data_IF_842139226830
#
_entry.id   IF_842139226830
#
_cell.length_a   1.000
_cell.length_b   1.000
_cell.length_c   1.000
_cell.angle_alpha   90.00
_cell.angle_beta   90.00
_cell.angle_gamma   90.00
#
_symmetry.space_group_name_H-M   'P 1'
#
loop_
_entity.id
_entity.type
_entity.pdbx_description
1 polymer ?
#
# COMPACT_ATOMS: atom_id res chain seq x y z
N UNK A 1 -10.82 18.72 -23.05
CA UNK A 1 -9.84 18.20 -22.50
C UNK A 1 -9.38 18.07 -21.04
N UNK A 2 -9.38 17.15 -20.68
CA UNK A 2 -8.34 17.10 -18.84
C UNK A 2 -7.06 17.27 -19.59
N UNK A 3 -6.57 18.25 -18.88
CA UNK A 3 -4.95 18.14 -19.15
C UNK A 3 -4.52 17.40 -18.21
N UNK A 4 -3.88 15.73 -18.46
CA UNK A 4 -3.25 14.80 -17.72
C UNK A 4 -1.98 15.61 -17.02
N UNK A 5 -2.43 15.60 -15.39
CA UNK A 5 -1.50 16.21 -14.88
C UNK A 5 -0.19 14.85 -15.20
N UNK A 6 1.04 15.37 -14.95
CA UNK A 6 2.28 14.52 -15.06
C UNK A 6 2.13 14.09 -13.75
N UNK A 7 2.55 12.84 -13.19
CA UNK A 7 2.54 12.23 -11.70
C UNK A 7 4.30 12.96 -11.61
N UNK A 8 3.44 13.17 -10.15
CA UNK A 8 4.96 13.87 -9.42
C UNK A 8 5.48 12.87 -8.65
N UNK A 9 6.99 12.77 -8.70
CA UNK A 9 7.40 12.21 -7.38
C UNK A 9 8.76 12.45 -6.71
N UNK A 10 8.20 12.42 -5.56
CA UNK A 10 9.15 13.18 -4.45
C UNK A 10 10.02 12.19 -4.05
N UNK A 11 11.55 11.52 -3.64
CA UNK A 11 12.31 10.78 -3.11
C UNK A 11 12.64 10.98 -2.02
N UNK A 12 12.16 9.90 -0.95
CA UNK A 12 12.25 9.70 0.58
C UNK A 12 13.44 8.92 0.26
N UNK A 13 13.92 9.81 1.97
CA UNK A 13 15.15 9.03 2.40
C UNK A 13 15.05 8.16 4.19
N UNK A 14 15.66 6.94 4.20
CA UNK A 14 17.13 6.34 3.55
C UNK A 14 16.38 6.03 2.12
N UNK A 15 15.03 5.75 1.98
CA UNK A 15 14.25 5.44 0.71
C UNK A 15 12.97 4.37 0.62
N UNK A 16 12.73 5.05 -0.76
CA UNK A 16 11.07 4.48 -0.71
C UNK A 16 10.70 6.27 -1.50
N UNK A 17 9.27 6.22 -1.77
CA UNK A 17 8.85 7.74 -2.77
C UNK A 17 7.65 7.98 -2.40
N UNK A 18 7.40 9.21 -2.46
CA UNK A 18 5.90 9.38 -2.67
C UNK A 18 5.79 10.54 -3.40
N UNK A 19 4.63 9.88 -4.14
CA UNK A 19 3.44 9.99 -5.57
C UNK A 19 2.61 11.22 -4.70
N UNK A 20 2.29 12.06 -6.10
CA UNK A 20 0.87 12.95 -6.60
C UNK A 20 0.56 13.29 -7.83
N UNK A 21 -0.66 13.31 -7.72
CA UNK A 21 -1.29 13.49 -8.92
C UNK A 21 -1.30 12.23 -9.59
N UNK A 22 -1.59 11.20 -8.61
CA UNK A 22 -1.66 9.69 -9.16
C UNK A 22 -3.01 10.01 -9.89
N UNK A 23 -3.06 9.60 -11.42
CA UNK A 23 -4.66 9.17 -11.88
C UNK A 23 -4.38 7.35 -12.02
N UNK A 24 -5.02 6.40 -11.52
CA UNK A 24 -5.40 5.13 -12.11
C UNK A 24 -5.60 4.82 -13.28
N UNK A 25 -6.45 5.68 -13.91
CA UNK A 25 -7.24 5.74 -15.25
C UNK A 25 -5.66 5.76 -16.32
N UNK A 26 -4.50 6.37 -16.23
CA UNK A 26 -3.86 6.09 -16.74
C UNK A 26 -2.64 4.99 -17.01
N UNK A 27 -2.70 4.11 -18.27
CA UNK A 27 -1.86 3.19 -18.22
C UNK A 27 -0.41 3.54 -17.96
N UNK A 28 0.34 4.26 -18.28
CA UNK A 28 1.19 5.04 -18.51
C UNK A 28 1.97 5.46 -16.73
N UNK A 29 0.70 5.99 -15.91
CA UNK A 29 1.45 6.32 -14.99
C UNK A 29 1.55 4.88 -14.04
N UNK A 30 0.37 4.06 -14.05
CA UNK A 30 0.15 2.70 -13.66
C UNK A 30 1.82 1.56 -13.93
N UNK A 31 2.00 1.74 -15.00
CA UNK A 31 3.37 1.34 -15.14
C UNK A 31 4.69 1.88 -14.28
N UNK A 32 4.64 3.22 -14.59
CA UNK A 32 5.07 3.65 -13.55
C UNK A 32 5.72 3.45 -12.10
N UNK A 33 4.44 3.45 -11.72
CA UNK A 33 3.65 3.25 -10.45
C UNK A 33 4.63 1.54 -9.85
N UNK A 34 4.12 0.72 -10.58
CA UNK A 34 4.52 -0.33 -10.86
C UNK A 34 6.27 -0.60 -10.70
N UNK A 35 6.61 0.18 -11.43
CA UNK A 35 8.50 0.04 -11.76
C UNK A 35 9.33 1.02 -10.13
N UNK A 36 8.29 1.82 -9.62
CA UNK A 36 8.54 2.16 -8.32
C UNK A 36 8.79 1.82 -7.35
N UNK A 37 8.08 1.54 -7.31
CA UNK A 37 7.65 0.39 -6.34
C UNK A 37 8.87 -0.92 -5.83
N UNK A 38 9.27 -1.32 -6.94
CA UNK A 38 10.35 -2.15 -7.29
C UNK A 38 11.54 -1.56 -7.09
N UNK A 39 11.92 -0.51 -7.65
CA UNK A 39 12.94 0.49 -7.65
C UNK A 39 13.43 0.91 -6.07
N UNK A 40 11.70 1.75 -5.34
CA UNK A 40 12.31 2.44 -4.11
C UNK A 40 11.48 1.40 -2.83
N UNK A 41 11.20 -0.16 -3.08
CA UNK A 41 10.71 -0.78 -1.93
C UNK A 41 9.39 -0.47 -1.20
N UNK A 42 8.95 1.18 -0.84
CA UNK A 42 7.65 1.40 -0.12
C UNK A 42 7.50 3.12 -1.54
N UNK A 43 5.53 2.95 -1.48
CA UNK A 43 5.20 4.34 -2.47
C UNK A 43 4.40 4.79 -1.16
N UNK A 44 4.23 5.62 -1.03
CA UNK A 44 3.30 6.31 -0.46
C UNK A 44 2.58 7.59 -1.54
N UNK A 45 1.15 7.84 -1.20
CA UNK A 45 0.34 8.65 -2.28
C UNK A 45 -0.44 8.89 -0.71
N UNK A 46 -0.93 10.02 -0.59
CA UNK A 46 -0.96 11.11 0.68
C UNK A 46 -2.86 11.03 -0.22
N UNK A 47 -3.39 11.04 1.06
CA UNK A 47 -5.36 11.03 0.65
C UNK A 47 -5.94 12.02 -0.69
N UNK A 48 -5.09 12.75 -0.66
CA UNK A 48 -5.02 13.81 -1.29
C UNK A 48 -4.16 13.76 -3.04
N UNK A 49 -3.39 12.87 -2.87
CA UNK A 49 -2.53 12.94 -3.81
C UNK A 49 -2.82 12.24 -5.37
N UNK A 50 -4.33 11.55 -5.21
CA UNK A 50 -4.58 10.87 -6.50
C UNK A 50 -6.16 10.37 -6.39
N UNK A 51 -6.48 9.74 -7.59
CA UNK A 51 -7.69 9.16 -7.86
C UNK A 51 -7.86 8.11 -8.84
N UNK A 52 -8.95 7.69 -9.07
CA UNK A 52 -9.11 6.91 -9.88
C UNK A 52 -10.79 6.82 -10.46
N UNK A 53 -10.42 7.92 -11.46
CA UNK A 53 -11.58 8.61 -12.06
C UNK A 53 -11.93 9.46 -10.94
N UNK A 54 -13.00 9.70 -10.71
CA UNK A 54 -14.22 10.38 -9.66
C UNK A 54 -13.92 9.58 -8.62
N UNK A 55 -13.09 8.64 -8.07
CA UNK A 55 -12.82 7.69 -6.74
C UNK A 55 -11.85 8.56 -6.43
N UNK A 56 -12.07 9.09 -4.89
CA UNK A 56 -10.56 8.98 -4.23
C UNK A 56 -9.41 8.01 -4.02
N UNK A 57 -8.10 8.23 -3.82
CA UNK A 57 -7.13 6.97 -3.92
C UNK A 57 -7.69 6.07 -2.56
N UNK A 58 -8.02 6.40 -1.57
CA UNK A 58 -8.33 5.63 -0.44
C UNK A 58 -10.22 4.83 -1.03
N UNK A 59 -10.45 4.93 -1.47
CA UNK A 59 -11.62 4.09 -2.09
C UNK A 59 -11.22 2.58 -2.32
N UNK A 60 -12.36 1.92 -1.93
CA UNK A 60 -11.90 0.11 -2.21
C UNK A 60 -11.46 -0.04 -3.71
N UNK A 61 -12.74 0.65 -4.85
CA UNK A 61 -12.46 0.60 -6.05
C UNK A 61 -10.52 1.29 -6.36
N UNK A 62 -10.23 2.02 -5.89
CA UNK A 62 -8.65 2.74 -6.43
C UNK A 62 -7.77 2.12 -5.63
N UNK A 63 -8.00 1.04 -4.22
CA UNK A 63 -7.29 0.52 -3.21
C UNK A 63 -7.19 -0.95 -4.62
N UNK A 64 -8.19 -1.56 -4.67
CA UNK A 64 -8.18 -2.52 -5.37
C UNK A 64 -7.31 -2.60 -7.26
N UNK A 65 -7.50 -1.44 -7.69
CA UNK A 65 -6.90 -1.11 -9.09
C UNK A 65 -5.62 -0.94 -8.47
N UNK A 66 -5.32 -0.70 -7.64
CA UNK A 66 -3.51 -0.36 -7.04
C UNK A 66 -2.84 -1.99 -7.01
N UNK A 67 -3.37 -2.71 -5.95
CA UNK A 67 -2.83 -4.01 -5.57
C UNK A 67 -2.93 -4.91 -6.61
N UNK A 68 -3.98 -4.76 -8.13
CA UNK A 68 -4.24 -5.57 -8.96
C UNK A 68 -2.73 -5.25 -10.15
N UNK A 69 -2.32 -3.64 -10.12
CA UNK A 69 -1.15 -3.46 -10.79
C UNK A 69 0.27 -4.41 -9.99
N UNK A 70 0.08 -5.02 -8.97
CA UNK A 70 1.24 -5.97 -8.77
C UNK A 70 1.03 -7.63 -8.70
N UNK A 71 -0.43 -7.89 -10.46
CA UNK A 71 -0.65 -9.19 -9.78
C UNK A 71 -2.17 -9.46 -9.56
N UNK A 72 -1.92 -10.58 -9.09
CA UNK A 72 -3.78 -11.54 -8.81
C UNK A 72 -3.56 -11.21 -7.58
N UNK A 73 -4.49 -10.11 -6.87
CA UNK A 73 -5.72 -10.46 -5.42
C UNK A 73 -5.42 -11.54 -4.76
N UNK A 74 -5.00 -11.78 -3.62
CA UNK A 74 -5.67 -12.73 -2.48
C UNK A 74 -6.71 -12.75 -1.99
N UNK A 75 -7.97 -13.77 -2.19
CA UNK A 75 -8.78 -13.32 -1.47
C UNK A 75 -9.19 -13.35 0.16
N UNK A 76 -8.17 -13.74 0.76
CA UNK A 76 -8.15 -13.75 1.81
C UNK A 76 -6.79 -14.02 2.82
N UNK A 77 -7.12 -13.28 4.01
CA UNK A 77 -5.60 -13.38 5.29
C UNK A 77 -6.48 -14.05 5.78
N UNK A 78 -5.39 -14.86 6.38
CA UNK A 78 -6.07 -15.83 7.72
C UNK A 78 -6.58 -15.19 9.37
N UNK A 79 -6.30 -13.96 9.27
CA UNK A 79 -6.30 -13.46 10.70
C UNK A 79 -7.22 -12.11 10.72
N UNK A 80 -7.22 -11.33 9.26
CA UNK A 80 -7.89 -10.50 8.91
C UNK A 80 -9.24 -10.47 8.51
N UNK A 81 -10.43 -9.85 9.19
CA UNK A 81 -12.24 -9.78 8.48
C UNK A 81 -12.33 -9.32 7.58
N UNK A 82 -12.52 -9.60 6.91
CA UNK A 82 -13.01 -9.11 5.30
C UNK A 82 -14.28 -7.89 5.27
N UNK A 83 -14.13 -6.84 4.66
CA UNK A 83 -14.74 -6.00 4.66
C UNK A 83 -16.06 -6.34 4.38
N UNK A 84 -16.54 -6.72 2.74
CA UNK A 84 -17.31 -7.33 2.16
C UNK A 84 -17.32 -8.91 1.89
N UNK A 85 -18.68 -9.34 1.33
CA UNK A 85 -18.52 -10.53 0.97
C UNK A 85 -17.45 -11.42 -0.31
N UNK A 86 -16.84 -10.13 -0.25
CA UNK A 86 -15.61 -10.47 -2.31
C UNK A 86 -14.35 -10.92 -1.11
N UNK A 87 -14.22 -10.82 0.16
CA UNK A 87 -13.18 -10.99 0.99
C UNK A 87 -11.40 -10.02 0.16
N UNK A 88 -11.94 -9.19 -0.57
CA UNK A 88 -10.66 -8.70 -1.36
C UNK A 88 -10.21 -7.70 -0.48
N UNK A 89 -10.86 -6.78 0.55
CA UNK A 89 -10.41 -6.05 0.84
C UNK A 89 -10.73 -6.34 2.51
N UNK A 90 -9.50 -6.24 3.30
CA UNK A 90 -9.40 -6.53 4.48
C UNK A 90 -9.34 -5.36 6.13
N UNK A 91 -10.42 -5.74 6.63
CA UNK A 91 -10.06 -4.82 8.13
C UNK A 91 -8.86 -4.96 9.05
N UNK A 92 -8.08 -4.13 9.16
CA UNK A 92 -7.06 -4.69 9.79
C UNK A 92 -7.14 -3.37 11.08
N UNK A 93 -7.94 -3.44 12.43
CA UNK A 93 -8.24 -2.65 13.31
C UNK A 93 -7.36 -3.40 14.79
N UNK A 94 -6.43 -2.44 15.39
CA UNK A 94 -6.31 -2.77 16.51
C UNK A 94 -6.41 -1.52 17.62
N UNK A 95 -6.60 -2.09 18.85
CA UNK A 95 -7.04 -1.39 19.36
C UNK A 95 -8.62 -0.63 19.50
N UNK A 96 -8.72 0.42 20.49
CA UNK A 96 -10.09 0.86 20.12
C UNK A 96 -11.02 0.14 20.73
N UNK A 97 -12.52 0.21 20.46
CA UNK A 97 -13.55 -0.34 20.87
C UNK A 97 -13.16 -2.19 20.96
N UNK A 98 -12.65 -3.12 19.53
CA UNK A 98 -12.46 -4.37 19.85
C UNK A 98 -11.13 -4.35 20.99
N UNK A 99 -10.77 -3.87 21.55
CA UNK A 99 -9.56 -3.87 22.31
C UNK A 99 -8.69 -4.70 21.76
N UNK A 100 -8.35 -4.98 20.39
CA UNK A 100 -7.11 -6.36 20.20
C UNK A 100 -5.84 -5.44 19.91
N UNK A 101 -5.07 -5.60 20.51
CA UNK A 101 -3.75 -5.68 20.42
C UNK A 101 -3.37 -5.75 19.49
N UNK A 102 -2.11 -4.73 18.74
CA UNK A 102 -1.15 -4.83 17.50
C UNK A 102 -0.49 -6.34 17.56
N UNK A 103 -0.08 -6.84 16.41
CA UNK A 103 0.75 -7.75 16.35
C UNK A 103 2.02 -7.77 15.91
N UNK A 104 1.84 -6.41 14.96
CA UNK A 104 3.02 -6.28 13.52
C UNK A 104 3.80 -5.41 14.46
N UNK A 105 4.09 -5.03 15.67
CA UNK A 105 5.26 -4.71 16.08
C UNK A 105 6.87 -5.11 16.16
N UNK A 106 7.28 -6.34 15.64
CA UNK A 106 8.71 -6.67 15.28
C UNK A 106 8.45 -6.17 13.56
N UNK A 107 9.53 -6.33 13.12
CA UNK A 107 10.27 -6.38 11.88
C UNK A 107 9.74 -7.68 11.56
N UNK A 108 9.17 -7.92 9.81
CA UNK A 108 9.31 -9.43 9.84
C UNK A 108 8.20 -8.76 8.08
N UNK A 109 8.48 -10.13 7.20
CA UNK A 109 8.13 -10.13 6.01
C UNK A 109 6.45 -10.98 6.07
N UNK A 110 5.31 -9.99 5.44
CA UNK A 110 4.19 -10.73 5.56
C UNK A 110 4.62 -12.16 4.51
N UNK A 111 3.22 -13.01 5.42
CA UNK A 111 3.25 -14.50 5.06
C UNK A 111 4.54 -15.39 4.19
N UNK A 112 5.93 -14.50 4.73
CA UNK A 112 6.80 -15.27 4.70
C UNK A 112 7.18 -16.91 4.82
N UNK A 113 6.33 -17.64 5.88
CA UNK A 113 6.28 -18.61 5.76
C UNK A 113 5.12 -19.81 4.84
N UNK A 114 4.60 -19.02 3.52
CA UNK A 114 4.07 -19.84 2.85
C UNK A 114 5.44 -20.03 1.61
N UNK A 115 4.86 -21.20 1.26
CA UNK A 115 6.41 -21.47 -0.24
C UNK A 115 6.00 -19.99 -1.37
N UNK A 116 5.05 -19.46 -1.85
CA UNK A 116 4.89 -18.55 -2.53
C UNK A 116 4.00 -16.94 -1.63
N UNK A 117 4.92 -16.50 -0.60
CA UNK A 117 4.48 -15.36 -0.06
C UNK A 117 4.02 -14.13 -0.97
N UNK A 118 3.19 -13.21 -0.06
CA UNK A 118 2.56 -12.08 -1.08
C UNK A 118 3.60 -11.19 -1.49
N UNK A 119 3.63 -10.67 -2.86
CA UNK A 119 4.80 -10.05 -3.52
C UNK A 119 4.37 -8.27 -2.71
N UNK A 120 3.25 -7.86 -2.47
CA UNK A 120 3.12 -6.67 -1.94
C UNK A 120 1.74 -6.33 -1.05
N UNK A 121 1.45 -5.63 -0.40
CA UNK A 121 0.75 -5.49 0.18
C UNK A 121 -0.31 -3.78 -0.03
N UNK A 122 -1.16 -3.41 -0.12
CA UNK A 122 -2.07 -1.91 -0.15
C UNK A 122 -2.51 -1.86 1.02
N UNK A 123 -2.08 -0.68 2.03
CA UNK A 123 -2.62 -0.85 3.19
C UNK A 123 -3.09 1.35 2.66
N UNK A 124 -4.22 1.59 3.53
CA UNK A 124 -4.81 2.27 3.52
C UNK A 124 -5.34 2.96 5.08
N UNK A 125 -4.60 3.77 5.55
CA UNK A 125 -4.90 4.39 7.34
C UNK A 125 -6.54 5.04 7.21
N UNK A 126 -7.45 4.96 7.64
CA UNK A 126 -8.76 4.68 7.80
C UNK A 126 -8.97 5.76 8.90
N UNK A 127 -8.93 5.13 10.20
CA UNK A 127 -9.50 5.90 11.44
C UNK A 127 -7.73 5.80 12.38
N UNK A 128 -7.12 6.72 12.21
CA UNK A 128 -5.93 6.42 13.26
C UNK A 128 -5.99 7.46 14.25
N UNK A 129 -4.72 7.10 15.33
CA UNK A 129 -4.75 7.93 16.60
C UNK A 129 -4.13 8.93 16.55
N UNK A 130 -4.45 10.00 17.08
CA UNK A 130 -3.99 11.76 16.88
C UNK A 130 -2.22 11.55 17.33
N UNK A 131 -1.61 10.60 17.71
CA UNK A 131 -0.34 10.48 17.57
C UNK A 131 0.24 8.88 17.72
N UNK A 132 1.14 8.22 17.03
CA UNK A 132 1.80 7.11 17.22
C UNK A 132 1.18 6.14 16.12
N UNK A 133 1.39 4.99 16.12
CA UNK A 133 0.78 4.20 14.66
C UNK A 133 1.58 4.31 14.00
N UNK A 134 2.83 4.73 14.03
CA UNK A 134 3.81 4.98 12.49
C UNK A 134 4.27 3.71 12.10
N UNK A 135 4.43 3.10 10.80
CA UNK A 135 4.79 1.89 10.20
C UNK A 135 6.22 2.50 9.83
N UNK A 136 7.37 1.40 9.80
CA UNK A 136 8.54 1.45 9.42
C UNK A 136 8.90 -0.33 8.76
N UNK A 137 9.92 1.12 7.71
CA UNK A 137 10.23 -0.27 6.84
C UNK A 137 11.60 -0.57 6.70
N UNK A 138 12.40 -1.43 6.52
CA UNK A 138 13.83 -1.62 6.09
C UNK A 138 14.02 -2.22 4.62
N UNK A 139 14.90 -2.04 4.41
CA UNK A 139 15.33 -2.16 3.12
C UNK A 139 16.55 -3.72 2.61
N UNK A 140 15.95 -4.80 2.87
CA UNK A 140 16.80 -5.69 2.67
C UNK A 140 17.87 -6.37 1.75
N UNK A 141 17.56 -5.56 0.46
CA UNK A 141 18.66 -5.44 -0.66
C UNK A 141 20.19 -4.63 -0.19
N UNK A 142 19.54 -3.09 0.30
CA UNK A 142 20.53 -2.39 0.97
C UNK A 142 21.00 -3.00 2.11
N UNK A 143 20.47 -3.88 3.22
CA UNK A 143 21.05 -4.49 3.87
C UNK A 143 22.26 -5.53 3.51
N UNK A 144 21.55 -6.34 2.28
CA UNK A 144 22.29 -7.33 1.43
C UNK A 144 23.50 -6.83 0.96
N UNK A 145 23.45 -5.83 0.44
CA UNK A 145 24.51 -5.28 -0.07
C UNK A 145 26.12 -4.60 0.80
N UNK A 146 25.37 -4.13 2.06
CA UNK A 146 26.64 -3.30 2.95
C UNK A 146 27.01 -4.89 4.09
N UNK A 147 26.44 -5.70 3.57
CA UNK A 147 27.41 -6.86 4.18
C UNK A 147 28.53 -7.52 4.02
#
# INVERSE_FOLDING_TARGET
>A
MKTLSTLAVHQLKPFGVKLTNVDLNSPEQCDRIRELLYENGVVIIPPDGGSFGDQPIQADASLLKLAGLFGKIENYHPVNAPKDSTGKVQILETMGDTGIPADSFLFHSDMSWRMNPSRASVLCGFILPPNGGNTCFQNANQMYRNL
#
